data_IF_598130357037
#
_entry.id   IF_598130357037
#
_cell.length_a   1.000
_cell.length_b   1.000
_cell.length_c   1.000
_cell.angle_alpha   90.00
_cell.angle_beta   90.00
_cell.angle_gamma   90.00
#
_symmetry.space_group_name_H-M   'P 1'
#
loop_
_entity.id
_entity.type
_entity.pdbx_description
1 polymer ?
#
# COMPACT_ATOMS: atom_id res chain seq x y z
N UNK A 1 -39.11 -8.37 11.50
CA UNK A 1 -38.13 -9.27 11.25
C UNK A 1 -37.19 -8.59 10.39
N UNK A 2 -36.35 -8.53 10.33
CA UNK A 2 -34.90 -7.83 9.67
C UNK A 2 -34.43 -9.05 8.90
N UNK A 3 -34.88 -9.28 7.52
CA UNK A 3 -34.24 -10.51 6.37
C UNK A 3 -33.13 -10.29 6.17
N UNK A 4 -32.21 -10.84 6.30
CA UNK A 4 -30.68 -10.23 5.54
C UNK A 4 -30.58 -11.15 4.49
N UNK A 5 -30.30 -10.61 3.14
CA UNK A 5 -30.06 -11.51 2.31
C UNK A 5 -28.63 -12.17 1.71
N UNK A 6 -28.37 -13.01 1.06
CA UNK A 6 -27.18 -13.21 0.68
C UNK A 6 -26.04 -12.45 0.77
N UNK A 7 -26.24 -11.47 -0.39
CA UNK A 7 -25.63 -11.08 -1.28
C UNK A 7 -25.24 -9.14 0.16
N UNK A 8 -26.18 -9.05 0.91
CA UNK A 8 -25.66 -8.12 2.48
C UNK A 8 -25.06 -9.33 3.37
N UNK A 9 -25.12 -9.83 3.74
CA UNK A 9 -24.41 -10.93 4.23
C UNK A 9 -22.88 -11.36 3.93
N UNK A 10 -22.69 -11.17 2.74
CA UNK A 10 -21.71 -11.42 2.33
C UNK A 10 -20.58 -10.03 2.02
N UNK A 11 -21.16 -9.04 1.64
CA UNK A 11 -20.78 -7.36 1.79
C UNK A 11 -20.17 -7.24 3.60
N UNK A 12 -20.99 -7.35 4.39
CA UNK A 12 -20.97 -7.37 5.60
C UNK A 12 -19.97 -7.93 5.98
N UNK A 13 -19.90 -9.26 5.50
CA UNK A 13 -18.85 -10.71 6.28
C UNK A 13 -16.99 -9.87 5.55
N UNK A 14 -17.59 -9.70 4.59
CA UNK A 14 -15.73 -9.27 3.72
C UNK A 14 -15.34 -7.76 4.45
N UNK A 15 -16.44 -6.93 4.54
CA UNK A 15 -16.18 -5.41 5.14
C UNK A 15 -15.35 -5.75 6.34
N UNK A 16 -15.85 -6.87 7.21
CA UNK A 16 -15.85 -7.00 8.62
C UNK A 16 -14.54 -7.63 8.39
N UNK A 17 -14.13 -8.36 7.64
CA UNK A 17 -12.81 -9.46 7.35
C UNK A 17 -11.49 -8.36 7.02
N UNK A 18 -11.96 -7.55 6.27
CA UNK A 18 -11.32 -6.50 5.72
C UNK A 18 -10.47 -5.11 6.89
N UNK A 19 -11.76 -4.99 8.20
CA UNK A 19 -11.26 -4.36 8.94
C UNK A 19 -9.83 -5.25 10.09
N UNK A 20 -10.57 -6.33 10.18
CA UNK A 20 -9.53 -7.16 10.73
C UNK A 20 -8.09 -7.73 10.51
N UNK A 21 -8.03 -7.30 9.04
CA UNK A 21 -6.91 -7.09 8.49
C UNK A 21 -6.05 -6.13 8.38
N UNK A 22 -7.27 -4.92 8.69
CA UNK A 22 -6.23 -3.44 8.85
C UNK A 22 -5.84 -3.19 9.86
N UNK A 23 -5.99 -3.84 11.13
CA UNK A 23 -5.70 -3.98 12.92
C UNK A 23 -4.83 -5.24 12.66
N UNK A 24 -4.51 -6.18 12.02
CA UNK A 24 -3.58 -7.03 11.72
C UNK A 24 -2.22 -6.06 11.32
N UNK A 25 -2.69 -5.54 10.32
CA UNK A 25 -1.65 -4.85 9.29
C UNK A 25 -0.99 -3.55 10.08
N UNK A 26 -1.57 -3.27 11.36
CA UNK A 26 -0.91 -2.01 12.13
C UNK A 26 -0.71 -2.52 13.39
N UNK A 27 -0.82 -3.49 13.63
CA UNK A 27 -0.30 -4.02 15.12
C UNK A 27 0.89 -4.92 15.02
N UNK A 28 1.23 -5.61 13.65
CA UNK A 28 2.00 -6.00 13.54
C UNK A 28 3.36 -5.79 14.13
N UNK A 29 4.57 -6.30 14.51
CA UNK A 29 5.69 -5.88 14.80
C UNK A 29 6.69 -5.06 14.07
N UNK A 30 6.57 -3.60 14.00
CA UNK A 30 7.94 -3.05 13.20
C UNK A 30 9.14 -2.64 13.67
N UNK A 31 9.73 -1.96 12.52
CA UNK A 31 11.72 -1.91 13.19
C UNK A 31 11.29 -0.52 14.32
N UNK A 32 11.37 -1.10 15.24
CA UNK A 32 11.96 -0.09 16.98
C UNK A 32 10.27 0.49 17.06
N UNK A 33 9.36 -0.80 16.83
CA UNK A 33 8.20 -0.49 17.30
C UNK A 33 7.23 0.82 16.60
N UNK A 34 7.55 1.64 15.84
CA UNK A 34 7.30 3.12 15.33
C UNK A 34 6.43 2.08 13.96
N UNK A 35 4.98 2.53 13.90
CA UNK A 35 4.64 2.22 13.24
C UNK A 35 3.72 3.41 11.47
N UNK A 36 4.66 2.82 10.76
CA UNK A 36 4.33 4.35 9.77
C UNK A 36 3.85 3.49 8.58
N UNK A 37 2.98 2.33 9.06
CA UNK A 37 2.27 1.95 7.86
C UNK A 37 0.79 2.57 7.44
N UNK A 38 0.47 2.42 6.37
CA UNK A 38 -1.00 3.52 6.40
C UNK A 38 -1.62 2.38 5.44
N UNK A 39 -3.34 2.26 6.24
CA UNK A 39 -4.07 1.42 5.41
C UNK A 39 -5.67 1.57 5.51
N UNK A 40 -6.15 1.62 4.23
CA UNK A 40 -7.23 2.06 3.56
C UNK A 40 -7.94 0.76 3.33
N UNK A 41 -9.33 0.83 3.39
CA UNK A 41 -10.35 0.30 3.08
C UNK A 41 -11.47 0.56 2.19
N UNK A 42 -11.27 0.31 0.58
CA UNK A 42 -11.93 0.89 -0.76
C UNK A 42 -13.03 -0.14 -1.21
N UNK A 43 -14.62 0.87 -1.12
CA UNK A 43 -15.51 0.00 -1.59
C UNK A 43 -16.09 1.28 -2.67
N UNK A 44 -17.37 0.44 -3.29
CA UNK A 44 -18.05 1.20 -4.09
C UNK A 44 -17.14 2.21 -5.33
N UNK A 45 -17.76 3.36 -5.34
CA UNK A 45 -17.12 3.94 -6.76
C UNK A 45 -15.66 4.62 -6.78
N UNK A 46 -15.48 4.45 -5.84
CA UNK A 46 -13.49 4.83 -5.16
C UNK A 46 -13.11 3.40 -5.84
N UNK A 47 -13.40 2.48 -5.81
CA UNK A 47 -12.76 1.11 -6.37
C UNK A 47 -12.66 1.45 -8.34
N UNK A 48 -13.43 1.95 -8.85
CA UNK A 48 -13.56 2.67 -10.30
C UNK A 48 -12.92 3.47 -10.28
N UNK A 49 -12.31 4.94 -9.35
CA UNK A 49 -11.79 5.66 -9.18
C UNK A 49 -10.16 5.42 -9.68
N UNK A 50 -9.61 4.48 -8.76
CA UNK A 50 -8.34 3.95 -8.60
C UNK A 50 -8.20 2.82 -9.93
N UNK A 51 -9.28 1.72 -10.45
CA UNK A 51 -9.16 1.16 -12.11
C UNK A 51 -8.53 2.09 -13.06
N UNK A 52 -9.58 2.83 -13.02
CA UNK A 52 -9.00 4.27 -14.19
C UNK A 52 -7.43 4.49 -13.88
N UNK A 53 -7.20 4.80 -12.79
CA UNK A 53 -6.09 5.40 -12.39
C UNK A 53 -4.67 4.51 -13.03
N UNK A 54 -5.19 3.15 -12.29
CA UNK A 54 -4.20 2.33 -13.45
C UNK A 54 -4.13 1.86 -14.40
N UNK A 55 -5.47 2.08 -15.34
CA UNK A 55 -5.20 2.19 -16.86
C UNK A 55 -4.42 3.21 -17.00
N UNK A 56 -5.10 4.54 -16.68
CA UNK A 56 -4.31 5.88 -17.21
C UNK A 56 -2.78 6.01 -16.71
N UNK A 57 -2.06 4.76 -15.94
CA UNK A 57 -0.69 4.86 -15.51
C UNK A 57 0.01 4.09 -16.28
N UNK A 58 -0.79 2.81 -17.08
CA UNK A 58 -0.27 2.04 -18.89
C UNK A 58 0.01 2.44 -19.52
N UNK A 59 -0.23 3.78 -19.85
CA UNK A 59 -0.45 4.60 -20.76
C UNK A 59 0.89 5.95 -20.66
N UNK A 60 1.34 6.34 -19.59
CA UNK A 60 2.09 6.85 -19.21
C UNK A 60 3.50 6.77 -19.25
N UNK A 61 3.56 5.12 -18.63
CA UNK A 61 4.64 4.47 -18.38
C UNK A 61 5.95 4.14 -19.92
N UNK A 62 6.85 4.62 -19.25
CA UNK A 62 7.95 4.51 -20.63
C UNK A 62 8.00 3.33 -21.48
N UNK A 63 8.09 2.02 -20.12
CA UNK A 63 7.64 0.17 -20.86
C UNK A 63 6.39 0.03 -20.31
N UNK A 64 5.74 -0.32 -21.40
CA UNK A 64 3.72 -1.08 -21.29
C UNK A 64 4.29 -1.95 -19.53
N UNK A 65 3.31 -2.10 -18.79
CA UNK A 65 3.25 -3.01 -18.00
C UNK A 65 1.51 -3.88 -18.02
N UNK A 66 1.37 -4.60 -19.28
CA UNK A 66 0.01 -5.20 -19.32
C UNK A 66 -0.91 -5.58 -18.30
N UNK A 67 0.16 -5.71 -16.69
CA UNK A 67 -0.43 -5.66 -15.36
C UNK A 67 -1.38 -5.18 -14.82
N UNK A 68 -1.13 -3.88 -15.25
CA UNK A 68 -2.18 -2.48 -15.07
C UNK A 68 -3.58 -2.66 -15.43
N UNK A 69 -3.90 -3.15 -16.34
CA UNK A 69 -4.73 -3.35 -17.08
C UNK A 69 -5.86 -4.71 -16.14
N UNK A 70 -5.20 -5.76 -16.32
CA UNK A 70 -5.45 -6.86 -15.48
C UNK A 70 -6.16 -6.68 -13.99
N UNK A 71 -5.01 -5.63 -13.33
CA UNK A 71 -5.28 -5.45 -12.10
C UNK A 71 -6.18 -4.78 -11.91
N UNK A 72 -6.78 -3.61 -13.00
CA UNK A 72 -7.50 -2.57 -12.97
C UNK A 72 -9.36 -3.25 -12.56
N UNK A 73 -8.77 -4.63 -13.50
CA UNK A 73 -10.59 -5.49 -14.30
C UNK A 73 -10.30 -6.35 -12.38
N UNK A 74 -9.13 -6.61 -12.03
CA UNK A 74 -9.43 -7.57 -10.67
C UNK A 74 -10.12 -6.62 -9.94
N UNK A 75 -9.82 -5.35 -9.76
CA UNK A 75 -10.01 -4.23 -8.99
C UNK A 75 -11.50 -3.98 -8.65
N UNK A 76 -11.93 -3.95 -10.27
CA UNK A 76 -13.86 -3.64 -10.54
C UNK A 76 -14.34 -4.95 -9.52
N UNK A 77 -13.77 -6.01 -9.94
CA UNK A 77 -14.66 -7.17 -9.86
C UNK A 77 -14.50 -7.65 -8.17
N UNK A 78 -13.71 -6.94 -7.11
CA UNK A 78 -13.46 -7.35 -6.16
C UNK A 78 -14.93 -6.40 -5.18
N UNK A 79 -15.43 -7.05 -3.99
CA UNK A 79 -16.35 -6.00 -3.34
C UNK A 79 -15.76 -5.22 -2.59
N UNK A 80 -14.63 -5.49 -1.87
CA UNK A 80 -14.07 -4.90 -0.56
C UNK A 80 -12.70 -4.81 -0.90
N UNK A 81 -11.76 -3.86 -1.30
CA UNK A 81 -9.92 -3.43 -1.54
C UNK A 81 -9.53 -3.26 0.05
N UNK A 82 -8.33 -3.78 0.73
CA UNK A 82 -7.57 -3.57 1.47
C UNK A 82 -6.45 -2.60 0.88
N UNK A 83 -6.04 -1.25 1.00
CA UNK A 83 -5.14 -0.77 0.10
C UNK A 83 -3.95 -0.76 1.35
N UNK A 84 -2.95 -1.34 1.23
CA UNK A 84 -1.56 -0.96 2.68
C UNK A 84 -0.39 -0.28 2.17
N UNK A 85 0.07 0.54 2.49
CA UNK A 85 1.32 1.64 2.09
C UNK A 85 2.15 1.84 3.34
N UNK A 86 3.30 1.99 2.71
CA UNK A 86 4.21 3.00 4.10
C UNK A 86 5.32 3.90 3.73
N UNK A 87 5.27 5.16 4.90
CA UNK A 87 5.85 6.25 4.77
C UNK A 87 7.27 5.47 5.16
N UNK A 88 8.23 6.13 4.04
CA UNK A 88 9.25 5.29 3.90
C UNK A 88 10.66 6.21 3.59
N UNK A 89 10.56 7.53 3.34
CA UNK A 89 11.38 8.17 2.64
C UNK A 89 12.47 8.66 3.99
N UNK A 90 12.34 8.12 4.97
CA UNK A 90 13.00 8.98 6.83
C UNK A 90 13.57 7.89 7.30
N UNK A 91 14.44 7.73 8.03
CA UNK A 91 15.12 6.47 8.31
C UNK A 91 15.04 6.55 9.99
N UNK A 92 14.98 4.97 10.13
CA UNK A 92 15.39 4.52 12.16
C UNK A 92 16.70 4.65 12.53
N UNK A 93 17.68 5.36 11.84
CA UNK A 93 19.02 5.43 12.78
C UNK A 93 19.56 4.41 13.07
N UNK A 94 19.43 3.47 12.30
CA UNK A 94 20.40 2.10 12.28
C UNK A 94 21.85 2.02 11.76
N UNK A 95 22.17 2.73 10.92
CA UNK A 95 23.33 2.60 9.77
C UNK A 95 23.41 1.67 8.93
N UNK A 96 22.56 0.71 8.72
CA UNK A 96 22.75 -0.97 8.25
C UNK A 96 23.21 -0.24 6.89
N UNK A 97 23.11 0.57 6.11
CA UNK A 97 23.99 0.63 4.68
C UNK A 97 22.69 0.09 3.43
N UNK A 98 21.81 -0.63 3.76
CA UNK A 98 20.78 -1.28 2.95
C UNK A 98 20.24 -0.33 1.59
N UNK A 99 20.01 1.10 2.12
CA UNK A 99 19.72 1.84 1.08
C UNK A 99 20.23 2.36 0.33
N UNK A 100 21.80 1.91 0.05
CA UNK A 100 22.86 2.41 -0.60
C UNK A 100 23.73 3.65 -0.07
N UNK A 101 23.26 4.36 1.25
CA UNK A 101 24.45 5.10 1.22
C UNK A 101 25.01 4.67 2.98
N UNK A 102 25.91 5.79 3.03
CA UNK A 102 27.33 4.95 4.12
C UNK A 102 26.80 5.02 5.71
N UNK A 103 25.77 6.22 5.80
CA UNK A 103 24.83 6.37 6.91
C UNK A 103 23.47 6.95 6.65
N UNK A 104 22.39 7.06 7.97
CA UNK A 104 20.91 7.25 7.90
C UNK A 104 21.33 8.90 7.69
N UNK A 105 23.02 9.66 8.54
CA UNK A 105 22.62 10.93 8.60
C UNK A 105 22.63 11.53 6.86
N UNK A 106 23.71 10.75 6.29
CA UNK A 106 23.92 11.46 4.68
C UNK A 106 22.21 10.74 4.00
N UNK A 107 22.19 9.37 4.33
CA UNK A 107 20.09 9.57 3.45
C UNK A 107 19.67 10.25 3.92
N UNK A 108 19.42 10.93 5.47
CA UNK A 108 18.07 11.95 5.65
C UNK A 108 18.72 13.15 4.69
N UNK A 109 20.13 13.78 4.51
CA UNK A 109 20.88 14.80 3.92
C UNK A 109 20.09 14.38 2.35
N UNK A 110 19.75 13.45 1.75
CA UNK A 110 19.55 12.92 0.55
C UNK A 110 18.21 13.66 -0.24
N UNK A 111 18.46 14.53 -1.41
CA UNK A 111 16.95 15.22 -2.43
C UNK A 111 16.43 13.94 -2.18
N UNK A 112 15.27 13.99 -1.63
CA UNK A 112 13.93 12.96 -2.05
C UNK A 112 13.45 12.69 -3.29
N UNK A 113 13.62 12.17 -4.36
CA UNK A 113 13.48 12.40 -5.82
C UNK A 113 12.17 11.65 -6.04
N UNK A 114 10.94 11.96 -6.87
CA UNK A 114 9.98 11.03 -7.34
C UNK A 114 11.00 10.24 -8.89
N UNK A 115 11.03 9.02 -9.09
CA UNK A 115 11.58 8.29 -10.26
C UNK A 115 10.07 8.44 -10.82
N UNK A 116 9.67 7.13 -11.63
CA UNK A 116 8.66 6.61 -12.56
C UNK A 116 7.45 6.50 -12.06
N UNK A 117 7.30 5.91 -10.73
CA UNK A 117 6.65 5.36 -9.82
C UNK A 117 6.27 5.79 -8.55
N UNK A 118 7.61 5.57 -7.79
CA UNK A 118 7.88 5.44 -6.40
C UNK A 118 9.04 6.93 -6.17
N UNK A 119 8.70 7.30 -5.25
CA UNK A 119 9.45 8.74 -4.41
C UNK A 119 10.70 7.84 -3.79
N UNK A 120 11.85 8.36 -3.63
CA UNK A 120 13.14 7.61 -3.10
C UNK A 120 13.95 8.84 -2.68
N UNK A 121 15.35 8.22 -1.82
CA UNK A 121 15.52 7.09 -1.63
C UNK A 121 14.49 6.36 -0.24
N UNK A 122 14.64 5.03 0.17
CA UNK A 122 13.66 4.34 0.78
C UNK A 122 14.55 4.01 1.69
N UNK A 123 14.12 4.04 3.56
CA UNK A 123 14.99 2.98 4.21
C UNK A 123 13.94 1.57 4.07
N UNK A 124 15.39 1.03 3.91
CA UNK A 124 15.51 -0.77 4.19
C UNK A 124 14.25 -1.11 4.55
N UNK A 125 14.33 -0.77 6.01
CA UNK A 125 13.60 -1.05 7.17
C UNK A 125 12.16 -0.95 6.96
N UNK A 126 11.36 0.14 6.80
CA UNK A 126 10.41 0.53 5.99
C UNK A 126 9.75 -0.59 5.04
N UNK A 127 10.74 -1.00 4.08
CA UNK A 127 10.15 -1.36 3.34
C UNK A 127 10.00 -2.93 3.58
N UNK A 128 10.80 -3.50 4.57
CA UNK A 128 11.00 -4.95 5.34
C UNK A 128 8.91 -4.52 6.00
N UNK A 129 8.59 -3.18 7.17
CA UNK A 129 7.75 -2.89 7.44
C UNK A 129 6.48 -3.41 7.08
N UNK A 130 6.36 -3.41 5.63
CA UNK A 130 5.35 -2.97 5.02
C UNK A 130 5.36 -4.53 4.43
N UNK A 131 6.24 -5.29 3.93
CA UNK A 131 6.21 -7.32 4.06
C UNK A 131 5.48 -7.62 5.23
N UNK A 132 6.22 -6.87 6.38
CA UNK A 132 5.52 -7.51 7.58
C UNK A 132 3.61 -7.42 8.30
N UNK A 133 3.28 -6.50 7.28
CA UNK A 133 2.04 -5.94 7.26
C UNK A 133 1.01 -6.81 6.63
#
# INVERSE_FOLDING_TARGET
MTVINSGEAEENALLFAAKLMAVSVRTAPKTRGVDHIVASIVTGEEKERIARAMELKLEQKKKRITGFKRDADNLRHSPVVLLVGVKGTFTEGIDCGACGYPSCEEFSKAETRKGEDFTGPLCMFKSIDLGIA
#
